data_IF_627941235683
#
_entry.id   IF_627941235683
#
_cell.length_a   1.000
_cell.length_b   1.000
_cell.length_c   1.000
_cell.angle_alpha   90.00
_cell.angle_beta   90.00
_cell.angle_gamma   90.00
#
_symmetry.space_group_name_H-M   'P 1'
#
loop_
_entity.id
_entity.type
_entity.pdbx_description
1 polymer ?
#
# COMPACT_ATOMS: atom_id res chain seq x y z
N UNK A 1 -17.52 10.75 -5.89
CA UNK A 1 -19.19 10.20 -5.59
C UNK A 1 -20.06 11.34 -5.48
N UNK A 2 -19.68 12.47 -4.40
CA UNK A 2 -20.62 13.49 -4.34
C UNK A 2 -20.55 14.33 -5.92
N UNK A 3 -19.68 14.38 -5.78
CA UNK A 3 -19.48 15.48 -7.02
C UNK A 3 -19.73 14.85 -8.97
N UNK A 4 -20.12 13.61 -8.92
CA UNK A 4 -20.45 13.03 -10.07
C UNK A 4 -22.45 13.10 -9.95
N UNK A 5 -22.27 12.97 -8.56
CA UNK A 5 -24.09 12.82 -8.46
C UNK A 5 -24.81 14.77 -8.02
N UNK A 6 -24.02 15.61 -7.76
CA UNK A 6 -24.30 17.09 -7.73
C UNK A 6 -24.45 17.66 -8.78
N UNK A 7 -24.20 16.79 -10.30
CA UNK A 7 -24.09 17.51 -11.57
C UNK A 7 -25.17 16.73 -12.53
N UNK A 8 -26.07 15.90 -11.90
CA UNK A 8 -27.52 16.03 -12.22
C UNK A 8 -28.54 16.23 -11.02
N UNK A 9 -29.45 17.04 -12.27
CA UNK A 9 -30.62 17.68 -11.75
C UNK A 9 -31.85 17.43 -11.66
N UNK A 10 -31.97 15.92 -12.44
CA UNK A 10 -33.46 14.88 -12.27
C UNK A 10 -32.92 13.12 -11.96
N UNK A 11 -33.50 12.74 -11.36
CA UNK A 11 -33.40 11.28 -10.86
C UNK A 11 -33.09 10.49 -11.83
N UNK A 12 -34.15 10.71 -13.40
CA UNK A 12 -34.21 10.01 -14.58
C UNK A 12 -33.06 9.78 -15.07
N UNK A 13 -31.92 11.30 -15.09
CA UNK A 13 -31.03 11.30 -15.37
C UNK A 13 -29.79 10.69 -15.13
N UNK A 14 -29.50 9.91 -13.60
CA UNK A 14 -28.93 9.48 -12.80
C UNK A 14 -27.81 8.31 -13.43
N UNK A 15 -27.60 8.34 -14.49
CA UNK A 15 -26.89 6.76 -15.01
C UNK A 15 -26.06 5.83 -14.10
N UNK A 16 -25.77 4.85 -13.82
CA UNK A 16 -25.62 4.12 -13.30
C UNK A 16 -24.02 4.26 -13.20
N UNK A 17 -23.43 4.75 -12.08
CA UNK A 17 -22.01 5.02 -11.78
C UNK A 17 -21.03 3.88 -12.58
N UNK A 18 -20.55 4.14 -13.49
CA UNK A 18 -19.37 3.43 -14.36
C UNK A 18 -18.93 2.32 -13.02
N UNK A 19 -18.70 1.07 -13.11
CA UNK A 19 -17.86 0.47 -12.52
C UNK A 19 -16.63 0.68 -12.22
N UNK A 20 -16.47 1.22 -11.03
CA UNK A 20 -15.21 1.96 -10.31
C UNK A 20 -14.36 0.81 -9.65
N UNK A 21 -14.93 -0.05 -9.09
CA UNK A 21 -14.24 -1.28 -8.24
C UNK A 21 -13.10 -1.54 -9.22
N UNK A 22 -12.27 -2.41 -8.38
CA UNK A 22 -10.77 -2.36 -8.79
C UNK A 22 -10.53 -1.77 -10.01
N UNK A 23 -10.90 -0.53 -10.03
CA UNK A 23 -10.20 0.31 -10.83
C UNK A 23 -9.25 1.67 -9.91
N UNK A 24 -10.26 1.82 -8.48
CA UNK A 24 -9.38 2.33 -7.54
C UNK A 24 -8.73 1.36 -6.48
N UNK A 25 -7.40 1.26 -6.52
CA UNK A 25 -6.74 0.42 -5.74
C UNK A 25 -5.94 0.66 -4.79
N UNK A 26 -6.08 0.38 -3.47
CA UNK A 26 -4.95 0.79 -2.67
C UNK A 26 -3.87 0.09 -2.89
N UNK A 27 -2.58 0.80 -2.23
CA UNK A 27 -1.28 0.33 -2.01
C UNK A 27 -0.26 1.79 -1.91
N UNK A 28 1.00 1.23 -1.55
CA UNK A 28 2.17 1.73 -1.91
C UNK A 28 2.47 1.95 -2.97
N UNK A 29 2.59 2.52 -3.72
CA UNK A 29 2.42 2.96 -5.38
C UNK A 29 4.12 3.01 -5.59
N UNK A 30 5.13 3.07 -4.55
CA UNK A 30 6.19 3.48 -4.47
C UNK A 30 6.86 1.92 -3.94
N UNK A 31 6.67 1.23 -3.71
CA UNK A 31 7.03 -0.15 -2.89
C UNK A 31 6.30 -0.95 -3.95
N UNK A 32 6.71 -2.21 -4.09
CA UNK A 32 6.24 -3.42 -5.10
C UNK A 32 7.25 -3.57 -6.18
N UNK A 33 6.68 -4.58 -7.26
CA UNK A 33 7.18 -5.38 -7.96
C UNK A 33 6.72 -4.45 -9.34
N UNK A 34 7.14 -3.50 -9.69
CA UNK A 34 6.72 -2.54 -11.29
C UNK A 34 6.87 -4.13 -12.50
N UNK A 35 7.31 -4.65 -12.16
CA UNK A 35 7.74 -6.32 -13.60
C UNK A 35 7.99 -7.40 -12.57
N UNK A 36 7.26 -8.52 -13.16
CA UNK A 36 8.10 -9.72 -12.63
C UNK A 36 8.36 -10.60 -13.07
N UNK A 37 9.25 -11.14 -13.60
CA UNK A 37 9.85 -11.92 -14.09
C UNK A 37 9.30 -13.27 -13.92
N UNK A 38 8.65 -14.16 -15.00
CA UNK A 38 8.15 -15.25 -14.66
C UNK A 38 8.84 -16.73 -14.34
N UNK A 39 10.02 -16.06 -15.08
CA UNK A 39 10.98 -17.47 -15.29
C UNK A 39 11.62 -17.56 -13.78
N UNK A 40 12.05 -16.59 -13.42
CA UNK A 40 12.57 -16.20 -11.60
C UNK A 40 11.41 -16.81 -10.85
N UNK A 41 10.31 -16.17 -10.75
CA UNK A 41 9.59 -16.66 -9.78
C UNK A 41 9.03 -17.86 -9.78
N UNK A 42 8.72 -18.29 -11.10
CA UNK A 42 8.20 -20.25 -11.26
C UNK A 42 9.55 -21.18 -10.38
N UNK A 43 10.68 -20.26 -10.99
CA UNK A 43 11.93 -21.29 -10.47
C UNK A 43 12.04 -21.28 -9.26
N UNK A 44 12.12 -19.90 -8.71
CA UNK A 44 12.25 -19.96 -6.90
C UNK A 44 11.10 -20.38 -6.41
N UNK A 45 10.10 -20.56 -7.18
CA UNK A 45 8.21 -20.50 -5.79
C UNK A 45 7.96 -21.66 -6.11
N UNK A 46 7.76 -22.09 -7.20
CA UNK A 46 7.33 -23.74 -8.18
C UNK A 46 8.27 -24.67 -7.68
N UNK A 47 9.30 -24.91 -7.69
CA UNK A 47 10.25 -25.35 -7.26
C UNK A 47 10.63 -26.27 -6.37
N UNK A 48 9.89 -25.45 -5.29
CA UNK A 48 9.90 -25.97 -3.94
C UNK A 48 8.68 -26.32 -3.32
N UNK A 49 7.50 -26.22 -3.90
CA UNK A 49 6.56 -26.50 -3.42
C UNK A 49 5.10 -26.76 -5.07
N UNK A 50 5.27 -27.80 -5.55
CA UNK A 50 4.88 -28.27 -6.85
C UNK A 50 2.57 -28.00 -6.77
N UNK A 51 2.22 -27.42 -5.33
CA UNK A 51 0.92 -27.21 -5.50
C UNK A 51 0.90 -25.35 -5.62
N UNK A 52 2.33 -24.62 -5.75
CA UNK A 52 2.48 -23.12 -5.67
C UNK A 52 1.44 -23.10 -7.24
N UNK A 53 0.84 -22.12 -7.43
CA UNK A 53 0.27 -21.58 -8.44
C UNK A 53 2.00 -21.09 -9.34
N UNK A 54 2.02 -20.97 -10.89
CA UNK A 54 3.09 -20.39 -11.60
C UNK A 54 2.32 -18.92 -11.67
N UNK A 55 3.40 -18.04 -11.57
CA UNK A 55 2.91 -16.41 -11.80
C UNK A 55 1.75 -16.30 -12.78
N UNK A 56 2.02 -17.02 -14.04
CA UNK A 56 1.11 -17.14 -14.92
C UNK A 56 -0.88 -17.21 -14.61
N UNK A 57 -0.79 -18.37 -13.96
CA UNK A 57 -1.72 -19.01 -13.49
C UNK A 57 -2.67 -17.83 -12.66
N UNK A 58 -1.37 -17.43 -11.45
CA UNK A 58 -2.32 -16.20 -10.56
C UNK A 58 -2.59 -15.02 -11.56
N UNK A 59 -1.97 -14.51 -12.40
CA UNK A 59 -2.56 -13.76 -13.49
C UNK A 59 -4.13 -14.11 -14.31
N UNK A 60 -3.46 -14.86 -14.58
CA UNK A 60 -4.82 -15.64 -15.62
C UNK A 60 -6.24 -16.15 -14.25
N UNK A 61 -6.21 -16.46 -13.28
CA UNK A 61 -7.35 -16.15 -12.22
C UNK A 61 -7.36 -15.06 -11.89
N UNK A 62 -6.83 -14.37 -11.39
CA UNK A 62 -6.91 -12.64 -11.61
C UNK A 62 -8.08 -12.29 -12.61
N UNK A 63 -7.61 -12.34 -13.89
CA UNK A 63 -8.26 -11.56 -15.43
C UNK A 63 -9.78 -12.25 -15.11
N UNK A 64 -9.60 -13.74 -15.23
CA UNK A 64 -10.75 -14.16 -15.20
C UNK A 64 -11.94 -14.11 -14.78
N UNK A 65 -11.44 -13.77 -13.02
CA UNK A 65 -12.12 -13.12 -12.00
C UNK A 65 -12.87 -12.22 -12.08
N UNK A 66 -12.21 -10.78 -12.53
CA UNK A 66 -12.11 -9.82 -13.21
C UNK A 66 -13.37 -9.41 -14.35
N UNK A 67 -12.79 -10.28 -15.30
CA UNK A 67 -14.03 -10.19 -16.39
C UNK A 67 -15.52 -10.59 -16.02
N UNK A 68 -15.49 -12.13 -15.08
CA UNK A 68 -16.49 -12.16 -14.81
C UNK A 68 -17.39 -11.26 -13.62
N UNK A 69 -16.13 -10.33 -13.06
CA UNK A 69 -16.97 -9.41 -12.27
C UNK A 69 -17.71 -8.42 -13.21
N UNK A 70 -16.85 -7.90 -13.93
CA UNK A 70 -17.12 -6.84 -15.10
C UNK A 70 -18.46 -7.00 -15.51
N UNK A 71 -18.44 -8.34 -16.47
CA UNK A 71 -19.74 -8.93 -17.09
C UNK A 71 -20.79 -8.83 -16.27
N UNK A 72 -20.90 -9.45 -15.18
CA UNK A 72 -21.92 -9.40 -14.20
C UNK A 72 -22.51 -7.86 -13.72
N UNK A 73 -21.66 -6.93 -13.83
CA UNK A 73 -22.12 -5.89 -13.12
C UNK A 73 -22.63 -4.86 -14.10
N UNK A 74 -22.26 -5.00 -15.77
CA UNK A 74 -22.94 -4.86 -17.19
C UNK A 74 -24.36 -5.22 -17.31
N UNK A 75 -24.51 -6.61 -16.70
CA UNK A 75 -25.80 -7.28 -16.98
C UNK A 75 -26.97 -6.97 -15.71
N UNK A 76 -27.28 -5.70 -16.24
CA UNK A 76 -28.81 -5.08 -15.21
C UNK A 76 -29.97 -6.01 -15.79
N UNK A 77 -30.19 -6.61 -14.27
CA UNK A 77 -31.33 -7.10 -13.93
C UNK A 77 -31.38 -8.53 -13.64
N UNK A 78 -30.00 -9.22 -13.61
CA UNK A 78 -29.56 -10.60 -13.37
C UNK A 78 -29.04 -10.57 -11.17
N UNK A 79 -29.66 -11.39 -10.79
CA UNK A 79 -29.71 -11.92 -9.03
C UNK A 79 -28.35 -12.17 -9.36
N UNK A 80 -27.21 -11.70 -9.57
CA UNK A 80 -26.25 -12.25 -9.27
C UNK A 80 -25.10 -11.61 -8.18
N UNK A 81 -24.73 -12.51 -7.26
CA UNK A 81 -24.26 -11.77 -6.40
C UNK A 81 -22.98 -11.39 -5.88
N UNK A 82 -22.69 -10.08 -6.79
CA UNK A 82 -21.55 -9.15 -6.96
C UNK A 82 -20.61 -8.97 -5.75
N UNK A 83 -21.40 -9.37 -4.29
CA UNK A 83 -20.46 -9.25 -3.43
C UNK A 83 -19.21 -10.66 -3.03
N UNK A 84 -20.10 -11.60 -3.43
CA UNK A 84 -19.63 -13.02 -3.38
C UNK A 84 -18.30 -12.70 -4.67
N UNK A 85 -18.87 -12.42 -5.99
CA UNK A 85 -17.51 -12.33 -6.85
C UNK A 85 -16.09 -11.31 -6.53
N UNK A 86 -16.86 -10.19 -6.15
CA UNK A 86 -15.65 -9.19 -5.13
C UNK A 86 -15.04 -10.10 -3.91
N UNK A 87 -15.46 -10.52 -3.48
CA UNK A 87 -14.55 -11.49 -2.36
C UNK A 87 -13.86 -12.03 -2.62
N UNK A 88 -14.10 -13.02 -3.82
CA UNK A 88 -13.31 -14.29 -4.26
C UNK A 88 -12.56 -13.12 -5.19
N UNK A 89 -12.03 -12.25 -5.98
CA UNK A 89 -11.24 -11.03 -6.20
C UNK A 89 -10.51 -10.25 -5.24
N UNK A 90 -10.75 -10.33 -4.05
CA UNK A 90 -10.27 -9.55 -3.06
C UNK A 90 -9.28 -10.96 -2.42
N UNK A 91 -9.94 -12.01 -2.44
CA UNK A 91 -8.99 -13.29 -2.13
C UNK A 91 -7.78 -14.05 -2.94
N UNK A 92 -8.26 -13.87 -4.15
CA UNK A 92 -7.07 -13.72 -5.08
C UNK A 92 -5.74 -12.75 -4.94
N UNK A 93 -6.31 -11.58 -4.93
CA UNK A 93 -5.52 -10.51 -4.78
C UNK A 93 -4.77 -10.41 -3.75
N UNK A 94 -5.06 -10.86 -2.33
CA UNK A 94 -4.43 -11.18 -1.33
C UNK A 94 -3.33 -12.49 -1.09
N UNK A 95 -3.45 -13.48 -2.08
CA UNK A 95 -2.98 -14.92 -1.82
C UNK A 95 -1.72 -14.50 -2.69
N UNK A 96 -2.17 -13.65 -3.60
CA UNK A 96 -0.95 -13.36 -4.92
C UNK A 96 0.48 -12.22 -4.28
N UNK A 97 -0.36 -11.31 -3.40
CA UNK A 97 0.58 -10.43 -2.56
C UNK A 97 1.26 -11.19 -1.81
N UNK A 98 1.21 -11.90 -0.69
CA UNK A 98 1.54 -12.80 -0.14
C UNK A 98 2.82 -12.90 -0.51
N UNK A 99 2.75 -13.92 -1.97
CA UNK A 99 4.25 -14.17 -2.55
C UNK A 99 4.88 -13.21 -3.37
N UNK A 100 3.87 -12.22 -3.66
CA UNK A 100 4.66 -10.99 -4.11
C UNK A 100 5.68 -10.49 -3.28
N UNK A 101 4.78 -10.53 -2.42
CA UNK A 101 5.93 -9.85 -1.00
C UNK A 101 6.86 -10.40 -0.60
N UNK A 102 7.16 -11.69 -0.45
CA UNK A 102 8.40 -12.83 -0.86
C UNK A 102 9.24 -12.27 -1.57
N UNK A 103 9.10 -11.99 -2.83
CA UNK A 103 10.18 -11.75 -3.49
C UNK A 103 10.82 -10.06 -3.13
N UNK A 104 9.51 -9.01 -2.80
CA UNK A 104 10.14 -7.69 -2.29
C UNK A 104 11.02 -8.11 -1.25
N UNK A 105 10.89 -9.03 -0.33
CA UNK A 105 11.46 -9.40 0.94
C UNK A 105 13.13 -9.66 0.93
N UNK A 106 12.76 -10.58 -0.31
CA UNK A 106 14.12 -11.43 -0.93
C UNK A 106 14.89 -10.27 -1.27
N UNK A 107 14.66 -9.13 -2.00
CA UNK A 107 15.36 -8.06 -2.72
C UNK A 107 15.86 -7.52 -1.98
N UNK A 108 15.08 -6.87 -0.70
CA UNK A 108 15.79 -6.11 0.31
C UNK A 108 16.62 -7.14 1.09
N UNK A 109 16.74 -8.23 1.45
CA UNK A 109 17.94 -9.03 1.84
C UNK A 109 18.97 -8.84 0.54
N UNK A 110 19.07 -9.15 -0.05
CA UNK A 110 19.69 -9.44 -1.53
C UNK A 110 20.72 -7.92 -1.39
N UNK A 111 20.06 -6.83 -1.56
CA UNK A 111 20.26 -4.91 -0.92
C UNK A 111 21.70 -5.17 0.44
N UNK A 112 20.93 -6.41 1.18
CA UNK A 112 21.86 -5.87 2.38
C UNK A 112 20.76 -5.00 3.56
N UNK A 113 20.07 -4.39 3.20
CA UNK A 113 18.82 -3.57 3.40
C UNK A 113 18.67 -4.08 4.62
N UNK A 114 18.79 -3.35 6.16
CA UNK A 114 18.43 -3.81 7.95
C UNK A 114 16.95 -2.90 8.09
N UNK A 115 15.99 -3.20 8.83
CA UNK A 115 15.03 -2.31 9.13
C UNK A 115 15.91 -1.90 10.29
N UNK A 116 15.67 -0.79 10.41
CA UNK A 116 15.86 0.56 11.52
C UNK A 116 14.85 0.56 12.46
N UNK A 117 14.83 0.10 14.04
CA UNK A 117 13.80 0.26 14.80
C UNK A 117 14.20 1.23 15.74
N UNK A 118 13.07 2.08 15.18
CA UNK A 118 13.61 3.58 16.25
C UNK A 118 13.10 2.97 17.89
N UNK A 119 14.39 3.92 18.49
CA UNK A 119 14.45 3.52 19.94
C UNK A 119 14.21 5.40 20.89
N UNK A 120 14.11 4.94 21.98
CA UNK A 120 13.40 6.39 23.02
C UNK A 120 14.81 6.15 23.91
N UNK A 121 15.13 7.48 24.04
CA UNK A 121 15.95 7.20 25.33
C UNK A 121 15.72 8.17 26.10
N UNK A 122 15.38 7.38 27.26
CA UNK A 122 14.77 7.78 29.06
C UNK A 122 15.53 9.11 29.68
N UNK A 123 17.21 8.63 29.50
CA UNK A 123 17.69 9.73 29.64
C UNK A 123 17.84 11.34 29.25
N UNK A 124 17.81 11.35 28.18
CA UNK A 124 17.40 12.56 27.34
C UNK A 124 16.30 13.10 26.56
N UNK A 125 15.16 12.07 26.70
CA UNK A 125 13.71 12.19 26.84
C UNK A 125 13.14 12.56 25.05
N UNK A 126 14.37 11.84 24.46
CA UNK A 126 13.98 12.23 22.92
C UNK A 126 14.20 10.35 22.45
N UNK A 127 14.70 10.57 20.56
CA UNK A 127 14.86 9.99 20.24
C UNK A 127 16.55 9.49 20.61
N UNK A 128 16.73 8.04 20.45
CA UNK A 128 17.96 6.92 20.97
C UNK A 128 18.14 6.35 19.27
N UNK A 129 19.32 5.97 19.49
CA UNK A 129 20.22 5.46 18.22
C UNK A 129 19.06 4.20 18.24
N UNK A 130 18.44 4.21 16.58
CA UNK A 130 17.75 3.10 16.10
C UNK A 130 18.81 1.40 16.03
N UNK A 131 18.10 0.82 16.97
CA UNK A 131 18.33 -0.37 16.56
C UNK A 131 18.23 -1.00 15.26
N UNK A 132 19.70 -2.06 14.52
CA UNK A 132 19.19 -2.37 13.52
C UNK A 132 19.27 -3.83 13.54
N UNK A 133 18.69 -4.39 12.76
CA UNK A 133 17.72 -5.92 12.97
C UNK A 133 17.39 -6.42 11.16
N UNK A 134 17.45 -7.79 11.38
CA UNK A 134 17.17 -8.29 9.66
C UNK A 134 15.60 -7.47 9.12
N UNK A 135 15.62 -7.60 7.95
CA UNK A 135 14.24 -7.28 7.73
C UNK A 135 13.13 -8.56 7.80
N UNK A 136 12.09 -8.79 8.14
CA UNK A 136 10.53 -9.62 7.88
C UNK A 136 10.02 -9.37 7.25
N UNK A 137 9.28 -10.47 7.04
CA UNK A 137 8.45 -10.30 5.89
C UNK A 137 7.22 -9.29 6.23
N UNK A 138 6.58 -9.10 7.57
CA UNK A 138 5.84 -8.45 8.23
C UNK A 138 6.53 -6.75 7.84
N UNK A 139 7.46 -6.45 8.04
CA UNK A 139 7.57 -5.24 8.10
C UNK A 139 7.53 -4.60 5.98
N UNK A 140 7.51 -5.85 5.19
CA UNK A 140 6.92 -5.50 3.95
C UNK A 140 5.39 -5.38 3.79
N UNK A 141 5.23 -6.00 4.30
CA UNK A 141 3.22 -6.11 4.74
C UNK A 141 2.85 -5.55 4.82
N UNK A 142 3.67 -4.67 5.74
CA UNK A 142 3.09 -3.22 6.49
C UNK A 142 3.27 -2.01 5.94
N UNK A 143 3.61 -1.89 4.42
CA UNK A 143 4.20 -1.05 4.08
C UNK A 143 3.15 -0.85 2.47
N UNK A 144 2.44 -2.27 2.67
CA UNK A 144 1.20 -2.52 1.35
C UNK A 144 1.69 -2.12 0.55
N UNK A 145 2.47 -2.85 -0.16
CA UNK A 145 3.33 -3.38 -1.29
C UNK A 145 2.13 -2.92 -2.60
N UNK A 146 1.78 -2.12 -4.05
CA UNK A 146 1.95 -2.18 -4.88
C UNK A 146 2.21 -3.09 -6.05
N UNK A 147 2.35 -4.06 -6.54
CA UNK A 147 2.76 -4.99 -7.39
C UNK A 147 1.85 -4.92 -8.69
N UNK A 148 2.80 -3.56 -9.69
CA UNK A 148 2.23 -3.06 -11.20
C UNK A 148 2.02 -4.09 -11.93
N UNK A 149 3.37 -4.89 -11.87
CA UNK A 149 3.31 -5.82 -12.77
C UNK A 149 2.37 -7.20 -12.58
N UNK A 150 1.89 -7.17 -11.39
CA UNK A 150 0.82 -8.01 -11.05
C UNK A 150 -0.79 -7.52 -11.67
N UNK A 151 -1.18 -6.27 -10.82
CA UNK A 151 -2.05 -5.76 -11.35
C UNK A 151 -2.44 -5.33 -12.38
N UNK A 152 -1.22 -4.76 -13.06
CA UNK A 152 -1.91 -4.07 -13.81
C UNK A 152 -0.67 -4.93 -15.70
N UNK A 153 -0.55 -6.47 -15.66
CA UNK A 153 -0.01 -7.44 -16.13
C UNK A 153 -0.04 -6.93 -17.72
N UNK A 154 -1.62 -6.93 -17.81
CA UNK A 154 -1.90 -6.82 -19.60
C UNK A 154 -0.76 -5.20 -20.35
N UNK A 155 -1.01 -4.15 -19.50
CA UNK A 155 -0.21 -2.91 -19.42
C UNK A 155 0.77 -2.82 -19.92
N UNK A 156 1.11 -3.58 -18.14
CA UNK A 156 3.07 -3.77 -18.37
C UNK A 156 3.87 -4.91 -19.23
N UNK A 157 3.21 -6.01 -19.75
CA UNK A 157 3.56 -7.01 -20.66
C UNK A 157 3.41 -6.84 -21.82
N UNK A 158 2.10 -6.29 -21.99
CA UNK A 158 1.66 -6.59 -23.75
C UNK A 158 1.47 -5.48 -24.44
N UNK A 159 1.53 -4.09 -23.65
CA UNK A 159 1.71 -2.76 -24.06
C UNK A 159 2.39 -2.05 -23.62
N UNK A 160 3.83 -2.89 -22.75
CA UNK A 160 5.05 -2.31 -22.65
C UNK A 160 4.82 -1.17 -21.49
N UNK A 161 4.08 -0.70 -21.40
CA UNK A 161 3.73 0.52 -19.98
C UNK A 161 1.94 1.23 -20.39
N UNK A 162 2.17 2.29 -19.48
CA UNK A 162 1.17 3.09 -19.24
C UNK A 162 1.42 4.08 -20.48
N UNK A 163 0.71 4.97 -21.53
CA UNK A 163 1.09 6.10 -22.21
C UNK A 163 1.03 7.25 -21.12
N UNK A 164 0.07 7.71 -20.57
CA UNK A 164 0.02 8.92 -19.37
C UNK A 164 0.42 8.77 -17.95
N UNK A 165 1.08 9.10 -17.35
CA UNK A 165 0.63 8.80 -16.00
C UNK A 165 0.44 10.27 -15.12
N UNK A 166 -0.19 10.07 -14.00
CA UNK A 166 -0.44 11.72 -13.26
C UNK A 166 -0.32 11.47 -11.94
N UNK A 167 0.65 11.76 -11.40
CA UNK A 167 0.59 11.60 -9.95
C UNK A 167 0.99 12.63 -8.84
N UNK A 168 0.49 12.87 -7.80
CA UNK A 168 0.86 14.20 -6.92
C UNK A 168 1.44 13.44 -6.06
N UNK A 169 2.89 13.53 -6.22
CA UNK A 169 3.77 12.74 -5.61
C UNK A 169 3.89 13.61 -4.11
N UNK A 170 4.60 13.13 -2.89
CA UNK A 170 5.13 14.08 -1.54
C UNK A 170 6.02 14.84 -2.29
N UNK A 171 5.75 15.86 -2.04
CA UNK A 171 6.56 17.15 -2.78
C UNK A 171 8.41 17.07 -1.56
N UNK A 172 7.65 16.61 -0.57
CA UNK A 172 8.88 16.32 1.12
C UNK A 172 9.46 15.04 0.47
N UNK A 173 10.90 14.91 1.00
CA UNK A 173 11.42 13.65 1.26
C UNK A 173 10.62 12.90 1.58
N UNK A 174 10.62 11.55 1.31
CA UNK A 174 10.17 10.35 2.17
C UNK A 174 10.88 9.78 3.75
N UNK A 175 10.27 11.17 4.79
CA UNK A 175 10.71 11.12 6.25
C UNK A 175 9.29 11.18 7.10
N UNK A 176 9.22 10.88 8.07
CA UNK A 176 8.72 11.13 9.16
C UNK A 176 7.58 12.69 9.15
N UNK A 177 6.68 12.92 8.84
CA UNK A 177 5.81 13.86 9.41
C UNK A 177 5.20 14.15 10.89
N UNK A 178 5.94 14.70 11.59
CA UNK A 178 5.67 14.58 13.11
C UNK A 178 4.31 14.96 13.08
N UNK A 179 4.15 16.50 12.08
CA UNK A 179 2.92 17.33 12.76
C UNK A 179 1.56 16.30 11.97
N UNK A 180 2.04 15.59 11.19
CA UNK A 180 0.33 14.52 10.22
C UNK A 180 0.54 13.20 11.24
N UNK A 181 1.32 12.89 12.02
CA UNK A 181 1.05 12.36 12.91
C UNK A 181 0.58 12.57 14.54
N UNK A 182 0.96 13.76 15.09
CA UNK A 182 0.57 14.09 16.26
C UNK A 182 -0.85 15.16 15.73
N UNK A 183 -1.39 15.25 14.77
CA UNK A 183 -2.46 15.98 14.80
C UNK A 183 -3.75 15.71 15.34
N UNK A 184 -3.57 14.15 14.83
CA UNK A 184 -4.87 13.40 15.75
C UNK A 184 -4.95 13.59 17.73
N UNK A 185 -3.54 13.52 17.80
CA UNK A 185 -3.66 13.63 19.23
C UNK A 185 -4.15 15.48 19.97
N UNK A 186 -3.93 15.92 18.91
CA UNK A 186 -3.80 17.44 19.28
C UNK A 186 -5.03 18.48 18.74
N UNK A 187 -5.32 19.45 19.68
CA UNK A 187 -6.61 20.34 18.56
C UNK A 187 -5.41 21.27 17.76
N UNK A 188 -4.67 21.44 18.82
CA UNK A 188 -3.43 22.75 18.58
C UNK A 188 -2.93 22.40 17.48
N UNK A 189 -2.60 21.42 17.09
CA UNK A 189 -1.56 20.61 16.29
C UNK A 189 -2.36 21.02 15.09
N UNK A 190 -3.53 20.40 14.71
CA UNK A 190 -4.43 20.39 13.83
C UNK A 190 -4.43 21.79 13.38
N UNK A 191 -4.83 22.55 14.43
CA UNK A 191 -4.88 24.23 13.76
C UNK A 191 -3.50 24.76 13.14
N UNK A 192 -4.23 25.35 12.27
CA UNK A 192 -2.64 25.58 11.06
C UNK A 192 -1.38 26.76 11.53
N UNK A 193 -2.00 27.30 12.73
CA UNK A 193 -1.09 28.25 13.16
C UNK A 193 -0.46 28.64 14.52
N UNK A 194 -0.11 27.32 14.37
CA UNK A 194 1.33 27.24 15.27
C UNK A 194 2.82 27.27 15.41
N UNK A 195 3.40 27.79 15.95
CA UNK A 195 4.73 27.85 15.60
C UNK A 195 5.87 26.72 15.99
N UNK A 196 6.70 26.76 15.23
CA UNK A 196 7.61 25.65 15.62
C UNK A 196 7.96 25.40 17.30
N UNK A 197 8.31 26.07 17.55
CA UNK A 197 8.46 25.95 19.38
C UNK A 197 6.97 25.62 20.12
N UNK A 198 5.86 26.25 20.13
CA UNK A 198 4.87 25.63 20.38
C UNK A 198 4.51 24.38 19.97
N UNK A 199 4.59 23.77 18.69
CA UNK A 199 4.60 22.52 18.15
C UNK A 199 5.45 21.62 19.09
N UNK A 200 6.88 21.80 19.14
CA UNK A 200 7.98 21.02 19.83
C UNK A 200 7.47 20.47 21.28
N UNK A 201 7.01 21.86 22.01
CA UNK A 201 6.27 21.82 23.66
C UNK A 201 4.90 21.00 23.42
N UNK A 202 4.43 21.07 22.75
CA UNK A 202 3.20 20.49 22.50
C UNK A 202 3.15 18.79 21.97
N UNK A 203 4.48 18.41 21.27
CA UNK A 203 4.86 17.28 20.92
C UNK A 203 5.85 16.69 21.97
N UNK A 204 6.78 17.51 22.61
CA UNK A 204 7.30 16.43 24.37
C UNK A 204 6.11 16.66 24.90
N UNK A 205 5.10 17.13 25.30
CA UNK A 205 3.92 16.95 26.25
C UNK A 205 3.32 15.38 25.58
N UNK A 206 3.14 15.10 24.26
CA UNK A 206 2.47 13.71 23.69
C UNK A 206 3.02 12.67 24.09
N UNK A 207 4.56 12.81 23.89
CA UNK A 207 5.58 11.95 24.19
C UNK A 207 5.48 11.35 25.41
N UNK A 208 5.02 12.04 26.55
CA UNK A 208 5.03 11.60 28.05
C UNK A 208 4.07 10.34 27.76
N UNK A 209 3.01 10.44 27.07
CA UNK A 209 2.15 9.18 26.98
C UNK A 209 3.00 7.99 26.05
N UNK A 210 2.83 6.91 27.11
CA UNK A 210 3.35 5.51 26.41
C UNK A 210 3.25 5.07 25.58
N UNK A 211 1.64 5.42 25.01
CA UNK A 211 1.15 4.70 24.15
C UNK A 211 1.07 5.38 22.45
N UNK A 212 1.37 6.39 22.82
CA UNK A 212 1.41 8.02 21.45
C UNK A 212 3.18 7.42 21.07
N UNK A 213 3.90 7.50 22.74
CA UNK A 213 5.48 7.51 22.27
C UNK A 213 5.78 5.89 21.43
N UNK A 214 5.02 5.12 21.67
CA UNK A 214 5.35 3.54 21.08
C UNK A 214 4.72 3.70 19.70
N UNK A 215 3.73 3.98 19.31
CA UNK A 215 3.26 4.66 18.11
C UNK A 215 4.11 5.56 16.96
N UNK A 216 4.66 7.01 17.99
CA UNK A 216 5.59 7.71 17.05
C UNK A 216 6.78 6.66 16.83
N UNK A 217 7.32 5.87 17.79
CA UNK A 217 8.66 4.90 17.51
C UNK A 217 8.40 4.13 16.06
N UNK A 218 6.98 3.32 16.36
CA UNK A 218 7.08 2.47 15.36
C UNK A 218 6.71 3.13 13.87
N UNK A 219 6.06 4.29 13.85
CA UNK A 219 5.86 5.01 12.58
C UNK A 219 7.51 5.26 12.25
N UNK A 220 8.04 5.92 13.14
CA UNK A 220 9.21 6.61 12.59
C UNK A 220 10.34 5.75 11.71
N UNK A 221 10.73 4.01 12.60
CA UNK A 221 10.35 3.15 11.78
C UNK A 221 10.14 2.61 10.57
N UNK A 222 9.41 3.00 9.96
CA UNK A 222 8.88 2.76 8.47
C UNK A 222 9.82 3.38 7.47
N UNK A 223 10.19 4.74 7.82
CA UNK A 223 11.15 5.51 7.06
C UNK A 223 12.89 4.32 6.24
N UNK A 224 13.69 4.09 7.13
CA UNK A 224 14.38 4.30 7.01
C UNK A 224 14.93 3.19 5.57
N UNK A 225 14.39 1.57 5.76
CA UNK A 225 14.91 0.74 4.87
C UNK A 225 13.91 1.05 4.02
N UNK A 226 12.77 1.94 3.80
CA UNK A 226 12.13 2.42 2.33
C UNK A 226 13.23 3.67 1.91
N UNK A 227 13.76 4.59 2.38
CA UNK A 227 14.79 5.61 1.53
C UNK A 227 15.89 4.79 1.22
N UNK A 228 16.30 3.64 1.74
CA UNK A 228 17.29 2.78 1.92
C UNK A 228 17.32 1.75 -0.04
N UNK A 229 15.78 1.72 0.00
CA UNK A 229 15.73 0.72 -1.09
C UNK A 229 15.54 1.90 -2.62
N UNK A 230 15.28 3.14 -2.56
CA UNK A 230 15.27 3.90 -3.66
C UNK A 230 16.50 4.89 -4.21
#
# INVERSE_FOLDING_TARGET
>A
FLSMVSSVREVAHLEPLPNIDFNILPGNSLVGLMRVDEHEFDAKYKQNDMFRKSFRELVDEKNRRLNAYRHAADAVGRDTDLRALRSDIETALQEANQVLNELVHDRFNELGIKFEEASWDAAANDLGKPKKRAIQRQDIEAQTPFHWGYVFDDIMQNRGGFDVILANPPWEGFKPQAKEYFAPFSEKISKKNMSIKEFEVEQARLLQDKDIRAGWLAYQSRFPHMSAYF
#
